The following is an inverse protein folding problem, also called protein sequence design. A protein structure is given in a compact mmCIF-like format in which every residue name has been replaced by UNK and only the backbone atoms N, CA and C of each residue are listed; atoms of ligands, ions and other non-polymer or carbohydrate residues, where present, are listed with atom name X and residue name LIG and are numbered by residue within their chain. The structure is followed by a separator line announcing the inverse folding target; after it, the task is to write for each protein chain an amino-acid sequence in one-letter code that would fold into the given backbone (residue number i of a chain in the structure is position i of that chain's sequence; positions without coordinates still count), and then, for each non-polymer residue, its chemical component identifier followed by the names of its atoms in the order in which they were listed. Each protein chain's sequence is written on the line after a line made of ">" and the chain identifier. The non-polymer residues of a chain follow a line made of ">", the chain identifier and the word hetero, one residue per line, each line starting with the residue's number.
data_IF_727593339729
#
_entry.id   IF_727593339729
#
_cell.length_a   1.000
_cell.length_b   1.000
_cell.length_c   1.000
_cell.angle_alpha   90.00
_cell.angle_beta   90.00
_cell.angle_gamma   90.00
#
_symmetry.space_group_name_H-M   'P 1'
#
loop_
_entity.id
_entity.type
_entity.pdbx_description
1 polymer ?
#
# COMPACT_ATOMS: atom_id res chain seq x y z
N UNK A 1 0.57 -51.74 -20.81
CA UNK A 1 1.02 -50.05 -21.38
C UNK A 1 0.27 -49.61 -20.71
N UNK A 2 0.75 -48.97 -19.35
CA UNK A 2 0.15 -47.98 -18.83
C UNK A 2 0.88 -46.37 -18.63
N UNK A 3 0.80 -45.49 -19.10
CA UNK A 3 1.56 -44.47 -18.98
C UNK A 3 0.22 -43.89 -18.71
N UNK A 4 0.12 -43.68 -17.56
CA UNK A 4 -0.76 -42.28 -16.95
C UNK A 4 0.21 -40.84 -16.46
N UNK A 5 0.06 -40.12 -17.70
CA UNK A 5 1.16 -38.91 -17.60
C UNK A 5 0.38 -38.21 -16.09
N UNK A 6 1.20 -38.21 -15.39
CA UNK A 6 0.74 -37.51 -14.06
C UNK A 6 0.67 -35.83 -14.16
N UNK A 7 -0.27 -35.50 -14.24
CA UNK A 7 -0.60 -34.12 -14.08
C UNK A 7 -0.06 -33.45 -13.44
N UNK A 8 1.13 -33.22 -13.57
CA UNK A 8 2.39 -31.73 -12.74
C UNK A 8 1.15 -30.60 -12.74
N UNK A 9 0.92 -30.72 -11.77
CA UNK A 9 -0.19 -29.41 -11.55
C UNK A 9 1.01 -28.04 -10.92
N UNK A 10 1.86 -27.18 -11.90
CA UNK A 10 2.39 -26.13 -11.60
C UNK A 10 1.60 -25.43 -10.65
N UNK A 11 1.70 -25.87 -9.31
CA UNK A 11 1.50 -24.33 -8.43
C UNK A 11 2.52 -23.21 -9.02
N UNK A 12 1.83 -22.72 -9.83
CA UNK A 12 2.57 -21.11 -9.84
C UNK A 12 2.60 -20.29 -8.63
N UNK A 13 3.10 -20.33 -7.81
CA UNK A 13 3.33 -19.51 -6.63
C UNK A 13 4.09 -18.20 -7.29
N UNK A 14 3.34 -16.98 -6.94
CA UNK A 14 3.48 -15.60 -7.48
C UNK A 14 4.95 -15.52 -7.53
N UNK A 15 5.93 -15.42 -8.94
CA UNK A 15 7.06 -15.49 -8.91
C UNK A 15 7.62 -13.84 -8.56
N UNK A 16 7.90 -13.32 -7.44
CA UNK A 16 8.52 -12.04 -7.16
C UNK A 16 9.36 -11.22 -8.32
N UNK A 17 9.43 -10.93 -9.03
CA UNK A 17 10.26 -10.59 -10.13
C UNK A 17 12.06 -9.90 -9.77
N UNK A 18 10.94 -8.46 -9.13
CA UNK A 18 11.58 -7.19 -8.58
C UNK A 18 10.54 -6.68 -7.28
N UNK A 19 11.43 -5.95 -6.54
CA UNK A 19 10.34 -5.02 -5.64
C UNK A 19 11.17 -3.71 -5.61
N UNK A 20 10.93 -2.67 -6.31
CA UNK A 20 11.17 -1.26 -6.47
C UNK A 20 10.80 -0.36 -5.61
N UNK A 21 11.51 0.33 -4.41
CA UNK A 21 11.13 1.38 -2.97
C UNK A 21 10.82 2.21 -4.43
N UNK A 22 10.05 3.13 -3.84
CA UNK A 22 9.40 4.19 -4.05
C UNK A 22 10.31 5.42 -3.42
N UNK A 23 11.14 6.26 -4.32
CA UNK A 23 12.23 7.30 -3.54
C UNK A 23 11.42 8.40 -2.82
N UNK A 24 10.35 8.35 -3.33
CA UNK A 24 9.60 9.75 -2.94
C UNK A 24 9.23 9.47 -1.58
N UNK A 25 8.64 10.53 -0.88
CA UNK A 25 7.90 10.03 0.24
C UNK A 25 6.21 9.91 -0.37
N UNK A 26 5.25 8.84 -0.04
CA UNK A 26 4.65 8.97 0.05
C UNK A 26 3.54 8.69 1.30
N UNK A 27 2.51 9.19 2.13
CA UNK A 27 1.99 9.03 2.75
C UNK A 27 0.04 8.76 2.37
N UNK A 28 -0.56 7.69 3.36
CA UNK A 28 -1.69 7.59 3.36
C UNK A 28 -2.74 8.71 4.05
N UNK A 29 -3.47 9.43 3.86
CA UNK A 29 -4.18 10.76 4.30
C UNK A 29 -5.59 10.76 5.06
N UNK A 30 -5.52 10.34 6.11
CA UNK A 30 -6.65 10.18 6.79
C UNK A 30 -7.69 11.38 7.61
N UNK A 31 -8.51 11.86 7.10
CA UNK A 31 -9.23 12.52 8.23
C UNK A 31 -10.35 12.56 8.97
N UNK A 32 -9.91 12.07 9.99
CA UNK A 32 -10.79 11.60 11.03
C UNK A 32 -10.23 12.03 12.79
N UNK A 33 -11.29 11.93 13.70
CA UNK A 33 -11.14 12.42 14.98
C UNK A 33 -11.63 10.89 15.94
N UNK A 34 -10.90 10.21 16.32
CA UNK A 34 -9.68 10.69 16.88
C UNK A 34 -8.84 10.24 15.71
N UNK A 35 -7.64 10.39 15.28
CA UNK A 35 -6.91 9.97 13.82
C UNK A 35 -6.24 8.64 14.54
N UNK A 36 -5.89 7.97 13.43
CA UNK A 36 -5.58 6.71 13.07
C UNK A 36 -4.14 6.61 14.35
N UNK A 37 -4.12 5.22 14.98
CA UNK A 37 -2.92 5.08 15.95
C UNK A 37 -1.38 5.36 15.26
N UNK A 38 -1.09 5.30 14.02
CA UNK A 38 0.20 5.33 13.13
C UNK A 38 0.11 6.57 12.38
N UNK A 39 -0.93 7.43 13.02
CA UNK A 39 -0.58 8.91 12.51
C UNK A 39 1.09 9.19 13.08
N UNK A 40 2.00 9.54 11.59
CA UNK A 40 3.22 9.92 11.87
C UNK A 40 3.18 11.68 11.97
N UNK A 41 1.93 12.19 11.98
CA UNK A 41 2.34 13.59 11.69
C UNK A 41 0.10 13.87 11.50
N UNK A 42 0.14 15.38 12.09
CA UNK A 42 -0.95 15.86 11.90
C UNK A 42 -1.42 17.43 11.87
N UNK A 43 -2.59 18.01 10.70
CA UNK A 43 -2.40 18.67 10.70
C UNK A 43 -4.33 19.05 10.86
N UNK A 44 -4.17 20.29 10.18
CA UNK A 44 -5.95 21.07 9.93
C UNK A 44 -6.21 19.96 9.22
N UNK A 45 -7.99 21.06 10.43
CA UNK A 45 -9.35 20.04 10.00
C UNK A 45 -9.10 18.10 9.99
N UNK A 46 -8.61 18.00 11.33
CA UNK A 46 -8.13 16.73 11.35
C UNK A 46 -7.46 15.48 10.41
N UNK A 47 -6.96 16.11 10.22
CA UNK A 47 -5.92 15.78 8.42
C UNK A 47 -4.72 14.99 9.42
N UNK A 48 -4.37 13.55 9.10
CA UNK A 48 -3.09 12.88 9.79
C UNK A 48 -2.44 12.38 8.29
N UNK A 49 -1.46 12.33 8.57
CA UNK A 49 -0.49 11.16 7.96
C UNK A 49 0.29 10.27 8.05
N UNK A 50 -0.07 9.01 7.22
CA UNK A 50 0.42 7.77 7.53
C UNK A 50 1.49 7.38 6.92
N UNK A 51 2.81 7.03 7.22
CA UNK A 51 3.53 6.18 6.19
C UNK A 51 3.58 5.43 5.55
N UNK A 52 3.68 4.82 4.73
CA UNK A 52 3.27 3.56 3.44
C UNK A 52 4.35 3.68 3.05
N UNK A 53 5.06 1.96 2.78
CA UNK A 53 5.83 1.37 1.92
C UNK A 53 5.09 1.02 0.59
N UNK A 54 5.40 1.71 -0.17
CA UNK A 54 4.74 1.34 -2.11
C UNK A 54 6.02 0.14 -2.23
N UNK A 55 5.68 -0.33 -2.87
CA UNK A 55 6.59 -1.19 -3.63
C UNK A 55 5.86 -2.07 -5.13
N UNK A 56 6.92 -1.32 -6.05
CA UNK A 56 6.72 -2.00 -7.55
C UNK A 56 6.44 -3.40 -7.52
N UNK A 57 5.73 -4.15 -7.93
CA UNK A 57 5.89 -5.70 -8.79
C UNK A 57 5.95 -5.72 -9.87
N UNK A 58 7.09 -6.33 -10.60
CA UNK A 58 7.19 -6.50 -11.60
C UNK A 58 6.87 -8.12 -12.13
N UNK A 59 5.98 -8.59 -13.02
CA UNK A 59 5.74 -9.63 -13.70
C UNK A 59 5.96 -9.15 -14.89
N UNK A 60 6.86 -10.52 -15.37
CA UNK A 60 7.27 -10.99 -16.66
C UNK A 60 7.83 -9.41 -17.61
N UNK A 61 7.96 -8.41 -16.69
CA UNK A 61 8.42 -6.76 -18.00
C UNK A 61 7.03 -6.00 -17.44
N UNK A 62 5.30 -6.54 -16.98
CA UNK A 62 4.24 -5.91 -16.44
C UNK A 62 4.46 -5.46 -14.82
N UNK A 63 4.43 -4.20 -14.68
CA UNK A 63 4.61 -2.87 -13.97
C UNK A 63 3.08 -3.07 -12.63
N UNK A 64 3.37 -3.62 -11.95
CA UNK A 64 2.07 -3.46 -10.82
C UNK A 64 2.24 -2.36 -9.69
N UNK A 65 1.66 -1.55 -8.83
CA UNK A 65 2.11 -1.05 -7.86
C UNK A 65 0.91 -2.30 -6.36
N UNK A 66 2.18 -2.63 -5.06
CA UNK A 66 1.42 -2.90 -4.33
C UNK A 66 1.93 -1.96 -3.51
N UNK A 67 0.41 -1.59 -2.08
CA UNK A 67 0.92 -1.04 -1.32
C UNK A 67 0.97 -2.10 0.05
N UNK A 68 2.43 -1.50 0.97
CA UNK A 68 2.64 -2.23 2.18
C UNK A 68 3.44 -1.63 3.48
N UNK A 69 2.31 -2.09 4.10
CA UNK A 69 2.22 -1.33 5.22
C UNK A 69 3.67 -1.89 6.47
N UNK A 70 4.19 -0.65 6.80
CA UNK A 70 4.90 -0.81 8.68
C UNK A 70 4.31 -1.59 9.54
N UNK A 71 2.20 -1.74 9.43
CA UNK A 71 2.00 -2.01 10.07
C UNK A 71 1.13 -3.27 9.45
N UNK A 72 1.99 -4.09 8.83
CA UNK A 72 1.56 -5.64 7.85
C UNK A 72 0.45 -6.66 8.82
N UNK A 73 0.21 -6.15 9.85
CA UNK A 73 -0.45 -7.39 10.97
C UNK A 73 -1.66 -7.01 11.09
N UNK A 74 -1.91 -5.46 10.89
CA UNK A 74 -3.25 -5.26 11.02
C UNK A 74 -4.45 -4.75 9.87
N UNK A 75 -3.58 -4.23 8.45
CA UNK A 75 -4.40 -3.23 7.77
C UNK A 75 -4.00 -4.55 6.62
N UNK A 76 -5.20 -4.26 5.91
CA UNK A 76 -4.91 -5.42 4.39
C UNK A 76 -5.07 -3.82 3.09
N UNK A 77 -5.06 -3.10 3.24
CA UNK A 77 -5.47 -1.87 2.68
C UNK A 77 -5.88 -0.18 3.10
N UNK A 78 -4.79 0.50 2.93
CA UNK A 78 -5.06 2.14 2.85
C UNK A 78 -6.68 2.35 3.25
N UNK A 79 -7.25 2.19 2.56
CA UNK A 79 -8.71 2.41 2.06
C UNK A 79 -9.89 1.65 2.99
N UNK A 80 -9.38 0.57 3.42
CA UNK A 80 -10.43 -0.28 4.86
C UNK A 80 -10.63 0.81 6.28
N UNK A 81 -9.54 1.43 5.81
CA UNK A 81 -9.40 2.41 7.35
C UNK A 81 -10.71 3.54 7.13
N UNK A 82 -11.24 3.62 8.12
CA UNK A 82 -12.70 5.05 8.52
C UNK A 82 -11.99 6.43 8.14
N UNK A 83 -12.02 7.37 7.31
CA UNK A 83 -11.52 8.33 7.20
C UNK A 83 -10.40 8.86 5.91
N UNK A 84 -10.48 7.46 5.37
CA UNK A 84 -9.07 7.52 4.51
C UNK A 84 -9.54 8.66 3.34
N UNK A 85 -8.34 9.11 2.68
CA UNK A 85 -8.99 10.66 1.47
C UNK A 85 -8.05 10.23 -0.28
N UNK A 86 -6.94 9.45 0.44
CA UNK A 86 -5.96 9.64 -0.54
C UNK A 86 -4.66 9.53 0.07
N UNK A 87 -3.62 9.78 -1.24
CA UNK A 87 -2.37 9.89 -1.11
C UNK A 87 -1.88 11.20 -1.14
N UNK A 88 -0.88 11.55 -0.58
CA UNK A 88 0.35 13.03 -0.56
C UNK A 88 1.24 12.67 0.01
N UNK A 89 2.48 13.48 -0.76
CA UNK A 89 3.92 13.25 -0.44
C UNK A 89 4.38 14.02 0.32
N UNK A 90 3.53 15.14 1.21
CA UNK A 90 3.51 15.84 2.39
C UNK A 90 2.20 16.39 3.14
N UNK A 91 2.50 17.55 4.42
CA UNK A 91 1.07 17.55 5.01
C UNK A 91 0.89 18.62 4.43
N UNK A 92 1.23 19.58 3.83
CA UNK A 92 1.29 20.84 3.16
C UNK A 92 0.03 20.34 1.89
N UNK A 93 0.51 19.63 1.40
CA UNK A 93 0.19 18.96 -0.03
C UNK A 93 -1.63 18.59 0.44
N UNK A 94 -1.48 17.30 1.33
CA UNK A 94 -3.07 16.65 1.77
C UNK A 94 -3.77 17.80 2.44
N UNK A 95 -3.28 19.15 2.97
CA UNK A 95 -3.74 20.35 3.80
C UNK A 95 -4.91 20.87 1.99
N UNK A 96 -3.57 21.12 0.97
CA UNK A 96 -3.87 21.78 -0.17
C UNK A 96 -5.15 20.96 -0.45
N UNK A 97 -5.26 19.41 -0.61
CA UNK A 97 -5.94 18.35 -1.77
C UNK A 97 -7.53 18.33 -0.79
N UNK A 98 -7.00 18.25 0.66
CA UNK A 98 -8.39 17.60 0.94
C UNK A 98 -8.95 18.19 2.62
N UNK A 99 -8.64 19.71 2.53
CA UNK A 99 -8.79 20.57 3.80
C UNK A 99 -9.89 21.38 3.05
#
# INVERSE_FOLDING_TARGET
>A
MCNHCHEHTHTHAPEIVQLMPITHPLFAVYQSSPPPAFASEKGKNNISLVPVLFMGLIRHGEKSMVEGFFASGTIQSCEDIDGFKGYAASLDVAEKLYA
#
